data_IF_384427008622
#
_entry.id   IF_384427008622
#
_cell.length_a   1.000
_cell.length_b   1.000
_cell.length_c   1.000
_cell.angle_alpha   90.00
_cell.angle_beta   90.00
_cell.angle_gamma   90.00
#
_symmetry.space_group_name_H-M   'P 1'
#
loop_
_entity.id
_entity.type
_entity.pdbx_description
1 polymer ?
#
# COMPACT_ATOMS: atom_id res chain seq x y z
N UNK A 1 -4.87 16.17 28.94
CA UNK A 1 -5.51 16.73 28.65
C UNK A 1 -7.03 15.66 28.54
N UNK A 2 -8.10 15.51 28.87
CA UNK A 2 -9.48 14.45 28.64
C UNK A 2 -9.50 14.47 27.00
N UNK A 3 -9.10 14.09 26.23
CA UNK A 3 -10.15 13.70 24.67
C UNK A 3 -11.49 12.86 25.22
N UNK A 4 -12.39 14.25 25.30
CA UNK A 4 -13.63 13.43 25.01
C UNK A 4 -14.33 13.72 23.67
N UNK A 5 -13.39 13.97 23.05
CA UNK A 5 -14.24 13.63 21.59
C UNK A 5 -14.16 12.23 20.82
N UNK A 6 -15.82 12.22 21.03
CA UNK A 6 -16.50 11.30 19.50
C UNK A 6 -15.90 11.72 18.03
N UNK A 7 -15.01 11.41 17.70
CA UNK A 7 -15.00 11.88 16.17
C UNK A 7 -13.60 11.25 15.39
N UNK A 8 -13.95 11.21 14.29
CA UNK A 8 -12.02 10.93 13.75
C UNK A 8 -10.87 12.06 13.87
N UNK A 9 -10.11 11.85 14.25
CA UNK A 9 -8.95 12.19 14.16
C UNK A 9 -7.58 11.99 13.68
N UNK A 10 -7.33 12.86 12.56
CA UNK A 10 -5.96 12.10 11.79
C UNK A 10 -4.42 12.54 12.58
N UNK A 11 -3.83 11.58 12.97
CA UNK A 11 -2.63 11.51 13.88
C UNK A 11 -1.39 10.86 13.23
N UNK A 12 -0.76 12.43 13.29
CA UNK A 12 0.87 11.87 12.32
C UNK A 12 1.97 11.91 13.79
N UNK A 13 2.89 10.96 13.64
CA UNK A 13 4.09 10.87 14.33
C UNK A 13 5.18 10.45 13.43
N UNK A 14 5.77 11.67 13.67
CA UNK A 14 7.34 11.53 13.36
C UNK A 14 8.43 11.21 14.04
N UNK A 15 9.38 10.04 14.10
CA UNK A 15 10.64 9.77 14.73
C UNK A 15 12.33 10.18 13.72
N UNK A 16 12.85 10.95 14.36
CA UNK A 16 14.28 11.24 13.81
C UNK A 16 14.79 10.22 14.94
N UNK A 17 15.64 8.99 14.27
CA UNK A 17 16.53 8.37 15.12
C UNK A 17 17.82 8.88 15.51
N UNK A 18 18.23 9.27 17.06
CA UNK A 18 19.45 9.64 17.41
C UNK A 18 19.85 9.43 19.12
N UNK A 19 20.86 8.90 18.97
CA UNK A 19 21.87 8.79 20.46
C UNK A 19 21.31 10.19 21.41
N UNK A 20 21.40 11.36 20.78
CA UNK A 20 21.29 12.56 21.60
C UNK A 20 20.70 13.77 20.79
N UNK A 21 20.49 13.51 19.27
CA UNK A 21 19.85 14.18 18.16
C UNK A 21 18.49 13.59 17.81
N UNK A 22 18.00 12.96 18.45
CA UNK A 22 16.55 12.28 17.89
C UNK A 22 15.25 13.17 18.78
N UNK A 23 14.20 12.92 17.38
CA UNK A 23 13.28 14.03 17.22
C UNK A 23 12.42 12.76 17.30
N UNK A 24 11.14 13.47 18.32
CA UNK A 24 9.77 12.89 18.61
C UNK A 24 8.71 14.43 17.70
N UNK A 25 7.80 14.03 17.21
CA UNK A 25 6.85 15.10 16.80
C UNK A 25 5.09 14.37 16.47
N UNK A 26 4.55 14.68 17.52
CA UNK A 26 3.31 14.11 17.09
C UNK A 26 2.29 15.35 16.68
N UNK A 27 1.68 15.04 15.76
CA UNK A 27 0.63 16.24 15.44
C UNK A 27 -1.15 15.54 15.78
N UNK A 28 -1.75 16.03 15.57
CA UNK A 28 -3.68 15.36 15.55
C UNK A 28 -4.09 16.94 14.90
N UNK A 29 -4.91 16.28 13.82
CA UNK A 29 -5.62 16.76 12.86
C UNK A 29 -4.61 18.34 12.67
N UNK A 30 -3.55 18.03 12.25
CA UNK A 30 -2.52 19.16 11.34
C UNK A 30 -1.50 20.14 12.41
N UNK A 31 -2.34 20.19 13.77
CA UNK A 31 -1.92 21.03 14.69
C UNK A 31 -0.46 20.27 15.42
N UNK A 32 0.53 20.91 16.04
CA UNK A 32 1.68 20.37 16.99
C UNK A 32 1.35 19.98 17.76
N UNK A 33 1.39 18.55 18.50
CA UNK A 33 0.95 18.44 19.84
C UNK A 33 1.68 17.92 20.73
N UNK A 34 2.68 17.71 19.78
CA UNK A 34 4.15 16.74 21.44
C UNK A 34 5.23 17.40 20.11
N UNK A 35 6.28 18.17 21.16
CA UNK A 35 7.42 17.88 20.56
C UNK A 35 8.53 17.62 21.13
N UNK A 36 9.27 16.72 21.13
CA UNK A 36 11.18 16.23 21.84
C UNK A 36 12.07 16.55 20.95
N UNK A 37 13.08 17.66 21.32
CA UNK A 37 14.44 17.46 20.82
C UNK A 37 15.51 17.09 21.37
N UNK A 38 16.41 16.37 20.94
CA UNK A 38 17.66 16.11 21.84
C UNK A 38 17.26 14.81 22.50
N UNK A 39 16.54 13.94 21.94
CA UNK A 39 16.19 12.66 22.78
C UNK A 39 17.25 11.35 22.13
N UNK A 40 17.53 10.40 23.01
CA UNK A 40 17.90 8.73 22.69
C UNK A 40 16.63 8.59 22.22
N UNK A 41 16.58 8.38 21.01
CA UNK A 41 15.28 7.79 20.39
C UNK A 41 16.02 5.93 19.58
N UNK A 42 17.32 5.98 20.40
CA UNK A 42 17.83 4.59 19.82
C UNK A 42 18.62 4.00 21.33
N UNK A 43 17.30 3.09 21.99
CA UNK A 43 17.87 2.73 23.09
C UNK A 43 18.62 1.06 22.79
N UNK A 44 19.76 1.12 22.84
CA UNK A 44 20.01 -0.10 22.78
C UNK A 44 20.94 -0.29 21.42
N UNK A 45 20.82 0.81 20.72
CA UNK A 45 21.67 0.36 19.38
C UNK A 45 20.74 0.04 17.84
N UNK A 46 19.14 0.01 18.47
CA UNK A 46 18.61 -1.07 17.68
C UNK A 46 18.17 0.24 16.55
N UNK A 47 17.31 0.00 15.50
CA UNK A 47 16.57 0.69 14.94
C UNK A 47 15.05 0.93 15.34
N UNK A 48 14.45 1.41 14.58
CA UNK A 48 12.67 1.41 14.86
C UNK A 48 12.31 0.29 14.04
N UNK A 49 12.04 -0.77 14.62
CA UNK A 49 11.09 -2.04 14.12
C UNK A 49 10.02 -2.55 13.94
N UNK A 50 9.42 -1.76 15.25
CA UNK A 50 7.66 -1.56 15.57
C UNK A 50 6.96 -0.89 15.41
N UNK A 51 6.17 -0.24 15.14
CA UNK A 51 5.04 1.02 15.38
C UNK A 51 3.81 -0.04 15.79
N UNK A 52 3.14 0.68 17.27
CA UNK A 52 2.19 0.18 17.78
C UNK A 52 1.11 1.10 17.57
N UNK A 53 -0.08 0.81 17.34
CA UNK A 53 -1.45 1.61 17.70
C UNK A 53 -2.31 0.63 18.26
N UNK A 54 -2.53 1.59 19.73
CA UNK A 54 -3.73 0.76 20.60
C UNK A 54 -2.84 1.23 21.81
N UNK A 55 -4.08 0.55 22.98
CA UNK A 55 -3.90 0.73 24.33
C UNK A 55 -2.31 -0.27 24.82
N UNK A 56 -1.51 0.60 25.85
CA UNK A 56 -0.66 -0.55 26.39
C UNK A 56 -1.08 -1.41 26.96
N UNK A 57 -0.06 -2.57 26.86
CA UNK A 57 -0.91 -4.04 27.89
C UNK A 57 -0.73 -3.81 28.78
N UNK A 58 -0.72 -4.26 30.09
CA UNK A 58 -0.74 -4.00 31.55
C UNK A 58 -2.00 -3.24 32.14
N UNK A 59 -2.36 -1.83 31.67
CA UNK A 59 -3.41 -0.87 31.46
C UNK A 59 -4.92 -1.28 31.91
N UNK A 60 -5.42 -1.05 32.87
CA UNK A 60 -6.95 -1.58 32.81
C UNK A 60 -7.65 -0.32 32.16
N UNK A 61 -7.55 -0.07 31.31
CA UNK A 61 -7.76 1.13 30.12
C UNK A 61 -9.26 0.29 29.20
N UNK A 62 -10.59 0.18 29.80
CA UNK A 62 -11.23 -0.41 28.12
C UNK A 62 -11.46 0.65 27.24
N UNK A 63 -10.28 0.49 26.01
CA UNK A 63 -10.53 1.49 25.23
C UNK A 63 -10.70 0.71 23.92
N UNK A 64 -11.78 0.85 23.07
CA UNK A 64 -12.35 0.58 21.56
C UNK A 64 -11.54 1.55 20.97
N UNK A 65 -10.56 1.28 19.91
CA UNK A 65 -9.98 2.34 18.62
C UNK A 65 -10.34 1.75 17.41
N UNK A 66 -10.90 2.23 16.58
CA UNK A 66 -11.36 2.33 15.06
C UNK A 66 -10.14 3.16 14.43
N UNK A 67 -9.55 2.68 13.62
CA UNK A 67 -8.15 3.02 12.64
C UNK A 67 -8.41 3.20 11.46
N UNK A 68 -8.28 3.86 10.71
CA UNK A 68 -8.43 3.53 8.99
C UNK A 68 -7.54 4.82 8.21
N UNK A 69 -7.17 4.62 7.29
CA UNK A 69 -6.47 5.58 6.29
C UNK A 69 -4.98 6.11 7.03
N UNK A 70 -4.21 4.24 7.25
CA UNK A 70 -3.37 4.22 7.53
C UNK A 70 -2.31 4.43 6.83
N UNK A 71 -1.00 5.19 6.78
CA UNK A 71 0.13 4.65 5.62
C UNK A 71 1.80 5.28 7.00
N UNK A 72 2.73 4.60 6.25
CA UNK A 72 4.09 4.79 7.06
C UNK A 72 5.04 5.35 6.10
N UNK A 73 5.96 6.17 6.29
CA UNK A 73 6.49 6.82 5.23
C UNK A 73 7.86 7.09 5.95
N UNK A 74 8.99 6.43 5.19
CA UNK A 74 10.59 7.05 5.56
C UNK A 74 10.76 8.39 5.08
N UNK A 75 12.34 8.84 5.47
CA UNK A 75 12.81 10.05 4.80
C UNK A 75 13.88 9.61 3.85
N UNK A 76 13.72 8.58 3.21
CA UNK A 76 14.38 8.10 2.28
C UNK A 76 13.46 8.57 0.96
N UNK A 77 14.38 9.35 -0.08
CA UNK A 77 13.84 9.57 -1.48
C UNK A 77 13.58 10.87 -1.16
N UNK A 78 12.79 11.27 -2.54
CA UNK A 78 12.33 13.02 -2.58
C UNK A 78 10.68 12.99 -2.47
N UNK A 79 10.49 12.23 -2.31
CA UNK A 79 8.36 12.16 -2.32
C UNK A 79 8.42 11.94 -0.54
N UNK A 80 7.18 12.43 -0.57
CA UNK A 80 6.18 11.19 0.71
C UNK A 80 7.13 11.10 2.24
N UNK A 81 8.25 11.96 2.10
CA UNK A 81 9.46 11.91 3.32
C UNK A 81 9.28 12.82 4.84
N UNK A 82 7.90 13.28 4.61
CA UNK A 82 7.54 14.35 5.27
C UNK A 82 5.99 14.04 5.97
N UNK A 83 5.15 14.95 6.79
CA UNK A 83 3.99 14.98 6.93
C UNK A 83 3.00 14.93 5.73
N UNK A 84 2.22 13.96 5.81
CA UNK A 84 1.71 13.63 4.48
C UNK A 84 0.10 14.30 4.28
N UNK A 85 -0.30 14.89 5.56
CA UNK A 85 -1.74 15.74 6.22
C UNK A 85 -2.81 14.29 6.52
N UNK A 86 -4.13 14.81 6.25
CA UNK A 86 -5.13 13.78 5.98
C UNK A 86 -5.24 13.35 5.32
N UNK A 87 -4.82 12.17 5.02
CA UNK A 87 -4.63 10.97 3.92
C UNK A 87 -5.85 10.29 3.74
N UNK A 88 -6.46 9.85 2.80
CA UNK A 88 -7.71 9.00 2.60
C UNK A 88 -7.26 7.36 1.98
N UNK A 89 -7.33 6.41 2.14
CA UNK A 89 -7.05 5.54 1.59
C UNK A 89 -7.97 4.42 1.19
N UNK A 90 -8.59 4.83 -0.97
CA UNK A 90 -9.35 4.55 -1.29
C UNK A 90 -9.21 3.28 -1.73
N UNK A 91 -9.60 1.72 -1.21
CA UNK A 91 -9.69 0.35 -1.93
C UNK A 91 -10.48 0.63 -3.20
N UNK A 92 -9.99 0.22 -4.21
CA UNK A 92 -10.70 0.15 -5.37
C UNK A 92 -10.18 -1.69 -6.38
N UNK A 93 -11.44 -1.99 -7.04
CA UNK A 93 -10.92 -3.14 -7.50
C UNK A 93 -10.95 -3.02 -9.04
N UNK A 94 -10.41 -4.82 -9.58
CA UNK A 94 -10.76 -4.94 -10.72
C UNK A 94 -12.02 -4.72 -11.44
N UNK A 95 -12.09 -4.21 -12.62
CA UNK A 95 -13.31 -3.61 -13.04
C UNK A 95 -13.76 -4.34 -14.61
N UNK A 96 -12.42 -4.71 -15.51
CA UNK A 96 -12.17 -4.90 -16.73
C UNK A 96 -11.30 -5.85 -16.89
N UNK A 97 -10.85 -6.68 -17.63
CA UNK A 97 -9.48 -6.88 -18.26
C UNK A 97 -8.95 -5.66 -19.25
N UNK A 98 -7.45 -5.52 -18.72
CA UNK A 98 -6.65 -4.29 -19.42
C UNK A 98 -6.47 -5.25 -20.75
N UNK A 99 -5.34 -4.32 -21.09
CA UNK A 99 -4.40 -4.50 -22.49
C UNK A 99 -3.75 -5.93 -22.38
N UNK A 100 -3.41 -6.14 -21.24
CA UNK A 100 -2.02 -7.47 -21.17
C UNK A 100 -2.95 -8.34 -20.78
N UNK A 101 -3.13 -9.48 -21.34
CA UNK A 101 -3.93 -10.87 -20.78
C UNK A 101 -3.05 -12.00 -21.47
N UNK A 102 -2.29 -12.21 -20.47
CA UNK A 102 -1.29 -13.42 -21.07
C UNK A 102 -1.70 -14.29 -19.52
N UNK A 103 -1.98 -14.42 -18.53
CA UNK A 103 -2.76 -15.65 -17.60
C UNK A 103 -3.89 -15.96 -17.80
N UNK A 104 -4.29 -17.34 -17.34
CA UNK A 104 -5.45 -17.79 -17.58
C UNK A 104 -6.25 -18.06 -16.32
N UNK A 105 -7.28 -17.55 -16.44
CA UNK A 105 -8.59 -17.58 -15.43
C UNK A 105 -9.07 -19.18 -14.96
N UNK A 106 -9.61 -19.50 -13.70
CA UNK A 106 -9.82 -20.60 -13.44
C UNK A 106 -11.35 -20.48 -12.43
N UNK A 107 -12.39 -20.52 -13.26
CA UNK A 107 -13.02 -21.57 -14.08
C UNK A 107 -12.57 -20.76 -15.69
N UNK A 108 -12.47 -21.70 -16.34
CA UNK A 108 -11.80 -21.52 -17.56
C UNK A 108 -13.03 -20.87 -18.76
N UNK A 109 -12.92 -19.63 -18.74
CA UNK A 109 -13.86 -19.44 -19.60
C UNK A 109 -14.96 -17.80 -19.09
N UNK A 110 -14.26 -17.87 -17.29
CA UNK A 110 -14.56 -16.51 -16.60
C UNK A 110 -13.55 -15.23 -17.67
N UNK A 111 -13.83 -13.74 -17.27
CA UNK A 111 -13.12 -13.14 -17.54
C UNK A 111 -11.83 -13.09 -16.53
N UNK A 112 -10.63 -12.95 -16.85
CA UNK A 112 -9.46 -12.74 -15.42
C UNK A 112 -9.74 -11.86 -14.76
N UNK A 113 -10.47 -10.63 -14.93
CA UNK A 113 -10.93 -9.40 -13.65
C UNK A 113 -12.07 -9.96 -12.75
N UNK A 114 -13.52 -10.97 -13.61
CA UNK A 114 -14.04 -11.45 -12.31
C UNK A 114 -13.04 -12.80 -11.53
N UNK A 115 -12.35 -12.95 -12.37
CA UNK A 115 -11.91 -13.88 -11.27
C UNK A 115 -10.71 -13.99 -10.49
N UNK A 116 -10.53 -12.05 -10.25
CA UNK A 116 -9.37 -11.51 -8.49
C UNK A 116 -10.79 -10.76 -8.10
N UNK A 117 -11.57 -10.27 -8.66
CA UNK A 117 -12.63 -9.12 -8.23
C UNK A 117 -13.13 -9.40 -6.82
N UNK A 118 -13.22 -11.18 -6.26
CA UNK A 118 -13.31 -11.51 -5.27
C UNK A 118 -12.20 -11.87 -4.51
N UNK A 119 -12.46 -12.28 -3.63
CA UNK A 119 -11.32 -13.17 -2.42
C UNK A 119 -11.66 -14.64 -2.30
N UNK A 120 -12.70 -15.25 -3.35
CA UNK A 120 -12.76 -17.08 -3.72
C UNK A 120 -11.52 -17.34 -3.82
N UNK A 121 -11.02 -18.15 -3.46
CA UNK A 121 -9.84 -19.20 -3.97
C UNK A 121 -10.27 -20.26 -4.97
N UNK A 122 -11.80 -20.48 -4.96
CA UNK A 122 -12.59 -20.77 -6.60
C UNK A 122 -11.94 -20.61 -7.49
N UNK A 123 -11.92 -19.08 -7.45
CA UNK A 123 -11.55 -18.45 -8.08
C UNK A 123 -10.34 -17.95 -8.51
N UNK A 124 -9.33 -17.70 -9.92
CA UNK A 124 -8.27 -17.54 -9.75
C UNK A 124 -7.74 -17.23 -11.17
N UNK A 125 -6.50 -16.58 -11.05
CA UNK A 125 -5.74 -16.42 -12.49
C UNK A 125 -4.08 -17.23 -12.67
N UNK A 126 -3.57 -17.79 -12.91
CA UNK A 126 -2.25 -18.37 -12.99
C UNK A 126 -1.69 -18.24 -14.20
N UNK A 127 -0.21 -18.16 -13.84
CA UNK A 127 0.59 -17.99 -15.14
C UNK A 127 1.77 -19.35 -15.15
N UNK A 128 1.67 -20.18 -16.22
CA UNK A 128 2.41 -21.61 -16.33
C UNK A 128 4.40 -21.24 -16.48
N UNK A 129 4.72 -19.67 -16.70
CA UNK A 129 6.27 -20.10 -17.14
C UNK A 129 6.11 -18.26 -16.71
N UNK A 130 7.50 -17.85 -16.18
CA UNK A 130 7.88 -16.66 -16.08
C UNK A 130 7.98 -15.47 -17.02
N UNK A 131 7.65 -13.88 -16.92
CA UNK A 131 7.37 -13.46 -17.57
C UNK A 131 5.48 -12.99 -18.52
N UNK A 132 4.80 -13.92 -18.20
CA UNK A 132 3.73 -13.28 -18.23
C UNK A 132 2.92 -12.47 -18.00
N UNK A 133 2.51 -11.75 -18.51
CA UNK A 133 1.69 -10.31 -17.94
C UNK A 133 0.10 -10.34 -18.35
N UNK A 134 -0.28 -9.86 -17.17
CA UNK A 134 -2.09 -9.59 -16.60
C UNK A 134 -1.82 -8.39 -16.03
N UNK A 135 -2.82 -7.56 -17.14
CA UNK A 135 -3.61 -6.16 -16.61
C UNK A 135 -4.85 -6.01 -16.85
N UNK A 136 -5.23 -5.08 -15.68
CA UNK A 136 -6.78 -5.15 -15.65
C UNK A 136 -7.13 -3.66 -15.59
N UNK A 137 -8.03 -3.05 -15.61
CA UNK A 137 -8.98 -1.58 -15.32
C UNK A 137 -9.13 -1.73 -14.05
N UNK A 138 -9.23 -0.94 -13.34
CA UNK A 138 -9.99 -0.58 -11.90
C UNK A 138 -10.76 0.28 -11.72
N UNK A 139 -12.02 0.26 -10.76
CA UNK A 139 -12.80 1.50 -10.35
C UNK A 139 -11.75 2.87 -10.63
N UNK A 140 -12.91 3.55 -10.99
CA UNK A 140 -12.50 5.29 -10.88
C UNK A 140 -12.41 5.61 -9.53
N UNK A 141 -11.21 6.32 -9.33
CA UNK A 141 -11.20 6.94 -8.36
C UNK A 141 -12.64 7.98 -8.11
N UNK A 142 -12.64 8.18 -6.59
CA UNK A 142 -13.98 8.91 -6.28
C UNK A 142 -13.50 10.42 -6.63
N UNK A 143 -14.81 11.03 -7.39
CA UNK A 143 -14.28 12.40 -7.34
C UNK A 143 -13.85 13.37 -6.00
N UNK A 144 -12.71 14.23 -6.13
CA UNK A 144 -12.41 14.78 -5.42
C UNK A 144 -12.16 16.02 -5.66
N UNK A 145 -12.24 17.22 -4.65
CA UNK A 145 -11.97 18.65 -5.23
C UNK A 145 -10.56 19.05 -5.80
N UNK A 146 -9.88 18.29 -4.81
CA UNK A 146 -8.33 18.78 -5.01
C UNK A 146 -7.26 17.12 -4.63
N UNK A 147 -7.73 16.52 -5.33
CA UNK A 147 -6.73 14.98 -5.28
C UNK A 147 -5.39 15.15 -5.87
N UNK A 148 -4.68 14.96 -4.15
CA UNK A 148 -3.30 14.59 -4.48
C UNK A 148 -2.70 12.91 -4.14
N UNK A 149 -2.72 12.42 -5.40
CA UNK A 149 -2.56 10.78 -4.85
C UNK A 149 -0.92 11.00 -4.65
N UNK A 150 -0.55 10.32 -3.31
CA UNK A 150 0.66 10.12 -2.83
C UNK A 150 1.50 8.70 -2.89
N UNK A 151 0.45 7.73 -3.33
CA UNK A 151 1.12 6.74 -4.05
C UNK A 151 -0.05 5.32 -4.56
N UNK A 152 0.27 4.40 -5.14
CA UNK A 152 -0.51 3.38 -5.32
C UNK A 152 -0.51 2.15 -4.84
N UNK A 153 -0.94 1.67 -4.14
CA UNK A 153 -0.38 0.57 -3.46
C UNK A 153 -1.74 -0.42 -4.43
N UNK A 154 -0.45 -1.56 -4.94
CA UNK A 154 -0.84 -2.89 -5.25
C UNK A 154 -1.06 -4.10 -4.46
N UNK A 155 -2.15 -5.10 -4.13
CA UNK A 155 -2.55 -5.81 -3.09
C UNK A 155 -2.91 -7.16 -4.02
N UNK A 156 -2.21 -7.68 -3.58
CA UNK A 156 -2.67 -9.50 -3.97
C UNK A 156 -2.74 -10.41 -3.12
N UNK A 157 -4.14 -11.17 -3.26
CA UNK A 157 -4.01 -12.71 -2.95
C UNK A 157 -2.94 -13.85 -3.71
N UNK A 158 -1.80 -14.39 -2.99
CA UNK A 158 -1.51 -14.95 -3.97
C UNK A 158 -0.68 -16.06 -3.31
N UNK A 159 -0.16 -17.33 -4.25
CA UNK A 159 0.63 -18.54 -3.74
C UNK A 159 1.05 -19.02 -4.75
N UNK A 160 2.29 -20.00 -4.82
CA UNK A 160 2.29 -20.70 -5.90
C UNK A 160 1.64 -22.26 -5.73
N UNK A 161 1.99 -23.19 -6.39
CA UNK A 161 1.17 -24.15 -6.89
C UNK A 161 1.74 -25.45 -7.22
N UNK A 162 3.33 -25.00 -7.07
CA UNK A 162 4.21 -25.84 -7.51
C UNK A 162 5.26 -25.86 -6.36
N UNK A 163 6.36 -27.13 -6.43
CA UNK A 163 7.76 -27.22 -5.36
C UNK A 163 8.70 -25.90 -5.75
N UNK A 164 8.68 -25.40 -6.81
CA UNK A 164 9.95 -24.34 -7.33
C UNK A 164 9.56 -23.13 -6.76
N UNK A 165 10.70 -22.04 -6.90
CA UNK A 165 10.35 -20.88 -6.55
C UNK A 165 9.58 -19.79 -7.27
N UNK A 166 8.17 -19.71 -6.88
CA UNK A 166 7.17 -18.81 -7.16
C UNK A 166 7.07 -17.73 -6.86
N UNK A 167 7.64 -17.19 -8.00
CA UNK A 167 7.63 -15.17 -7.76
C UNK A 167 6.64 -14.72 -8.95
N UNK A 168 6.31 -13.69 -8.31
CA UNK A 168 5.09 -12.45 -8.52
C UNK A 168 5.83 -10.78 -8.53
N UNK A 169 5.70 -10.17 -9.52
CA UNK A 169 6.08 -8.77 -8.96
C UNK A 169 4.48 -7.84 -9.43
N UNK A 170 4.09 -7.18 -8.84
CA UNK A 170 2.79 -5.87 -9.08
C UNK A 170 3.09 -5.21 -10.38
N UNK A 171 2.41 -5.42 -11.45
CA UNK A 171 2.81 -4.52 -12.79
C UNK A 171 1.77 -2.92 -12.59
N UNK A 172 2.46 -1.70 -13.70
CA UNK A 172 1.75 -0.55 -13.57
C UNK A 172 2.18 -0.58 -15.20
N UNK A 173 0.97 -0.37 -15.45
CA UNK A 173 0.93 0.23 -17.62
C UNK A 173 0.23 1.64 -17.01
N UNK A 174 0.80 2.75 -18.22
CA UNK A 174 0.59 3.93 -17.71
C UNK A 174 1.09 4.77 -19.15
N UNK A 175 -0.21 4.79 -19.99
CA UNK A 175 0.11 5.29 -21.75
C UNK A 175 0.71 3.87 -22.17
N UNK A 176 2.50 4.62 -22.41
CA UNK A 176 2.93 3.95 -23.60
C UNK A 176 4.29 3.23 -22.61
N UNK A 177 4.22 3.62 -21.30
CA UNK A 177 5.31 2.83 -20.35
C UNK A 177 4.37 1.45 -19.40
N UNK A 178 5.53 0.63 -19.08
CA UNK A 178 5.03 0.02 -18.12
C UNK A 178 6.12 -0.03 -16.56
N UNK A 179 5.78 -0.62 -15.61
CA UNK A 179 6.93 -0.47 -14.69
C UNK A 179 6.36 -1.87 -13.77
N UNK A 180 6.97 -2.19 -13.20
CA UNK A 180 7.47 -3.45 -12.36
C UNK A 180 7.96 -3.67 -10.99
N UNK A 181 7.42 -4.09 -10.12
CA UNK A 181 7.95 -3.99 -8.81
C UNK A 181 9.24 -5.26 -8.53
N UNK A 182 9.86 -4.90 -7.89
CA UNK A 182 11.19 -6.08 -7.27
C UNK A 182 9.94 -7.42 -6.97
N UNK A 183 10.98 -8.04 -7.72
CA UNK A 183 10.19 -10.08 -7.17
C UNK A 183 9.85 -10.03 -5.86
N UNK A 184 8.58 -10.58 -5.54
CA UNK A 184 7.59 -11.25 -4.24
C UNK A 184 7.47 -12.71 -4.80
N UNK A 185 8.54 -13.03 -3.30
CA UNK A 185 8.87 -14.75 -3.39
C UNK A 185 7.38 -15.32 -2.67
N UNK A 186 6.57 -16.29 -3.68
CA UNK A 186 5.85 -16.81 -3.07
C UNK A 186 5.50 -17.84 -2.25
N UNK A 187 4.53 -18.31 -1.57
CA UNK A 187 4.58 -19.27 -0.58
C UNK A 187 3.67 -20.70 -1.17
N UNK A 188 3.39 -21.85 -0.94
CA UNK A 188 2.67 -22.30 -0.94
C UNK A 188 1.17 -22.28 -0.19
N UNK A 189 1.34 -21.37 0.60
CA UNK A 189 0.00 -20.91 1.64
C UNK A 189 0.03 -19.56 0.53
N UNK A 190 -1.68 -19.47 1.00
CA UNK A 190 -2.02 -18.50 0.19
C UNK A 190 -1.91 -17.23 1.15
N UNK A 191 -1.56 -16.35 0.64
CA UNK A 191 -1.37 -14.84 1.71
C UNK A 191 -1.19 -13.55 0.54
N UNK A 192 -1.71 -12.39 1.50
CA UNK A 192 -1.61 -11.02 0.84
C UNK A 192 0.03 -10.54 0.43
N UNK A 193 0.01 -10.01 -0.52
CA UNK A 193 1.38 -9.35 -0.68
C UNK A 193 0.83 -8.12 -1.54
N UNK A 194 1.70 -7.18 -1.47
CA UNK A 194 1.72 -5.77 -1.58
C UNK A 194 2.58 -5.17 -2.10
N UNK A 195 2.62 -4.04 -3.03
CA UNK A 195 3.70 -3.11 -3.66
C UNK A 195 3.33 -1.86 -3.62
N UNK A 196 4.42 -1.05 -3.90
CA UNK A 196 4.17 0.14 -3.66
C UNK A 196 4.31 1.30 -4.86
N UNK A 197 3.56 2.03 -5.66
CA UNK A 197 4.07 2.68 -7.18
C UNK A 197 3.83 3.98 -6.58
N UNK A 198 4.90 4.91 -5.66
CA UNK A 198 5.01 6.21 -5.49
C UNK A 198 4.35 7.17 -6.92
N UNK A 199 5.09 6.74 -7.81
CA UNK A 199 5.28 7.45 -9.09
C UNK A 199 4.88 6.97 -10.40
N UNK A 200 4.32 7.87 -11.41
CA UNK A 200 3.41 7.04 -12.13
C UNK A 200 4.52 7.11 -13.50
N UNK A 201 4.58 5.47 -13.42
CA UNK A 201 5.65 5.12 -14.61
C UNK A 201 5.66 6.18 -15.91
N UNK A 202 4.82 6.71 -16.27
CA UNK A 202 4.60 7.50 -17.75
C UNK A 202 5.70 8.90 -16.93
N UNK A 203 6.67 8.80 -17.17
CA UNK A 203 7.39 10.49 -17.17
C UNK A 203 8.01 10.31 -15.49
N UNK A 204 7.70 9.13 -14.48
CA UNK A 204 8.25 9.21 -13.39
C UNK A 204 8.05 10.50 -12.14
N UNK A 205 6.41 11.32 -12.98
CA UNK A 205 5.69 11.86 -12.18
C UNK A 205 4.79 11.80 -10.74
N UNK A 206 4.38 12.55 -10.41
CA UNK A 206 3.18 12.39 -8.78
C UNK A 206 2.18 11.71 -9.67
N UNK A 207 1.24 11.14 -9.45
CA UNK A 207 -0.04 10.54 -9.89
C UNK A 207 -0.78 11.59 -10.01
N UNK A 208 -1.81 11.73 -10.99
CA UNK A 208 -3.28 12.31 -10.84
C UNK A 208 -3.95 11.51 -11.43
N UNK A 209 -5.02 11.70 -10.91
CA UNK A 209 -6.63 11.13 -10.86
C UNK A 209 -6.48 10.89 -12.30
N UNK A 210 -6.30 11.78 -13.64
CA UNK A 210 -6.66 11.64 -14.89
C UNK A 210 -5.63 10.24 -15.48
N UNK A 211 -4.22 10.22 -14.60
CA UNK A 211 -3.42 9.07 -14.57
C UNK A 211 -3.67 8.16 -14.10
N UNK A 212 -4.00 8.53 -13.18
CA UNK A 212 -4.63 6.92 -12.12
C UNK A 212 -5.70 6.27 -13.25
N UNK A 213 -6.58 6.75 -13.42
CA UNK A 213 -7.77 6.26 -14.06
C UNK A 213 -7.61 5.99 -15.47
N UNK A 214 -6.52 6.44 -15.97
CA UNK A 214 -6.17 5.71 -17.55
C UNK A 214 -4.85 4.72 -17.29
N UNK A 215 -4.63 4.32 -16.31
CA UNK A 215 -3.79 3.04 -16.12
C UNK A 215 -4.63 2.16 -15.61
N UNK A 216 -3.67 1.01 -16.05
CA UNK A 216 -3.98 -0.15 -15.93
C UNK A 216 -2.87 -0.97 -14.16
N UNK A 217 -3.54 -1.99 -14.07
CA UNK A 217 -3.13 -2.32 -12.68
C UNK A 217 -2.99 -4.01 -13.06
N UNK A 218 -1.65 -4.86 -12.05
CA UNK A 218 -2.33 -6.24 -12.45
C UNK A 218 -0.62 -6.98 -11.97
N UNK A 219 -0.15 -7.80 -12.45
CA UNK A 219 0.71 -8.73 -12.38
C UNK A 219 1.84 -9.09 -13.35
N UNK A 220 2.86 -9.68 -12.86
CA UNK A 220 3.86 -10.44 -13.58
C UNK A 220 4.78 -11.79 -13.44
N UNK A 221 4.67 -12.68 -13.62
CA UNK A 221 5.00 -13.64 -13.29
C UNK A 221 6.68 -13.86 -13.48
N UNK A 222 7.56 -14.12 -12.28
CA UNK A 222 8.85 -14.03 -11.99
C UNK A 222 9.74 -15.79 -11.69
#
# INVERSE_FOLDING_TARGET
ASATARGWHYIELQVTQGTSNGVLSVRINGILAIQMTAQNTIQGGGQLLTAFVGAVPGQNCPLTIDVDDFYIADTSGTINNTFLGDVRVDALQAQADGSLNQWTPSPVGTAAWEAVSDEDEATAISAPNVGLRQSFDVEPLPVMATPAIYGVQLTMLARKTDAGLGKVKGLVVSGAQSAVSTDIVLQEQLAWQSTLFERNPNGNVQWTEAAFNAAEFGVESA
#
